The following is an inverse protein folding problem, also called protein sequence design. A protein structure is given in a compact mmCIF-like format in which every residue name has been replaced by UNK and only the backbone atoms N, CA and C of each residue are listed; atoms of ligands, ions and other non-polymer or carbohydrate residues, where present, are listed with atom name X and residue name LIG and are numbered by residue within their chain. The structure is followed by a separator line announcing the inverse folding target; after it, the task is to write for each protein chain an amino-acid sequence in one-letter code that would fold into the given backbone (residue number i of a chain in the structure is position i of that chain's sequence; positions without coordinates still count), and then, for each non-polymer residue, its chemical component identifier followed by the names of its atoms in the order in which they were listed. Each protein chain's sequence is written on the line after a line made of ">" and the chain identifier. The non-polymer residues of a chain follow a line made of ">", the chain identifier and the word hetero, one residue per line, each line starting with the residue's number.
data_IF_846335472671
#
_entry.id   IF_846335472671
#
_cell.length_a   1.000
_cell.length_b   1.000
_cell.length_c   1.000
_cell.angle_alpha   90.00
_cell.angle_beta   90.00
_cell.angle_gamma   90.00
#
_symmetry.space_group_name_H-M   'P 1'
#
loop_
_entity.id
_entity.type
_entity.pdbx_description
1 polymer ?
#
# COMPACT_ATOMS: atom_id res chain seq x y z
N UNK A 1 2.73 -0.39 24.36
CA UNK A 1 1.80 -0.79 23.31
C UNK A 1 0.64 0.23 23.53
N UNK A 2 0.65 1.55 22.99
CA UNK A 2 -0.59 2.51 23.12
C UNK A 2 -0.90 3.02 21.54
N UNK A 3 -1.21 2.38 20.63
CA UNK A 3 -1.95 2.73 19.66
C UNK A 3 -3.29 2.48 20.14
N UNK A 4 -3.74 3.60 20.76
CA UNK A 4 -5.75 3.72 21.67
C UNK A 4 -6.20 3.34 20.33
N UNK A 5 -7.63 1.77 20.69
CA UNK A 5 -8.49 1.79 20.12
C UNK A 5 -9.10 2.42 19.36
N UNK A 6 -8.97 4.21 19.69
CA UNK A 6 -9.57 4.85 19.49
C UNK A 6 -9.06 5.68 17.80
N UNK A 7 -7.80 5.09 17.74
CA UNK A 7 -7.27 5.84 16.51
C UNK A 7 -7.86 4.99 15.16
N UNK A 8 -7.99 3.84 15.48
CA UNK A 8 -8.80 2.90 14.57
C UNK A 8 -10.49 2.64 14.41
N UNK A 9 -11.24 3.64 15.22
CA UNK A 9 -12.66 4.01 15.36
C UNK A 9 -13.02 4.43 13.88
N UNK A 10 -12.33 4.93 13.38
CA UNK A 10 -13.02 5.44 12.21
C UNK A 10 -12.03 5.07 10.81
N UNK A 11 -10.92 3.86 11.00
CA UNK A 11 -10.20 3.55 10.10
C UNK A 11 -11.27 2.12 9.63
N UNK A 12 -11.95 1.80 8.49
CA UNK A 12 -12.83 0.61 7.77
C UNK A 12 -11.68 0.72 6.89
N UNK A 13 -11.13 -0.74 6.80
CA UNK A 13 -10.47 -1.86 5.92
C UNK A 13 -11.17 -2.79 5.07
N UNK A 14 -11.38 -2.22 3.73
CA UNK A 14 -11.51 -3.42 2.63
C UNK A 14 -10.82 -4.29 2.38
N UNK A 15 -10.89 -5.46 2.49
CA UNK A 15 -10.09 -6.71 1.83
C UNK A 15 -10.63 -7.10 0.55
N UNK A 16 -9.89 -7.36 -0.75
CA UNK A 16 -10.21 -7.94 -2.12
C UNK A 16 -9.08 -8.68 -1.69
N UNK A 17 -9.56 -10.38 -1.71
CA UNK A 17 -8.83 -11.08 -1.58
C UNK A 17 -9.27 -12.47 -3.22
N UNK A 18 -8.63 -13.09 -3.64
CA UNK A 18 -8.42 -13.80 -4.81
C UNK A 18 -10.33 -14.35 -5.50
N UNK A 19 -10.83 -14.90 -4.51
CA UNK A 19 -11.86 -15.53 -4.39
C UNK A 19 -12.79 -14.26 -4.61
N UNK A 20 -12.51 -12.94 -3.85
CA UNK A 20 -13.69 -12.13 -3.95
C UNK A 20 -13.30 -10.94 -5.23
N UNK A 21 -13.74 -11.71 -6.44
CA UNK A 21 -13.59 -10.87 -7.75
C UNK A 21 -13.43 -9.55 -7.79
N UNK A 22 -12.49 -8.32 -7.75
CA UNK A 22 -12.62 -7.03 -7.19
C UNK A 22 -13.32 -6.54 -8.58
N UNK A 23 -13.27 -6.77 -9.59
CA UNK A 23 -14.26 -6.58 -10.54
C UNK A 23 -16.11 -6.52 -10.39
N UNK A 24 -16.53 -7.15 -9.46
CA UNK A 24 -17.61 -7.72 -8.65
C UNK A 24 -18.59 -6.34 -9.19
N UNK A 25 -19.90 -6.06 -9.60
CA UNK A 25 -20.55 -4.84 -9.07
C UNK A 25 -20.76 -4.52 -7.75
N UNK A 26 -20.56 -5.49 -6.80
CA UNK A 26 -20.53 -5.41 -5.50
C UNK A 26 -19.65 -4.81 -5.27
N UNK A 27 -18.32 -5.31 -5.10
CA UNK A 27 -16.88 -4.74 -4.64
C UNK A 27 -16.93 -3.43 -5.29
N UNK A 28 -17.03 -3.02 -6.36
CA UNK A 28 -17.05 -1.50 -7.02
C UNK A 28 -18.17 -0.71 -6.52
N UNK A 29 -19.32 -1.36 -6.19
CA UNK A 29 -20.44 -0.44 -5.49
C UNK A 29 -19.99 -0.12 -4.04
N UNK A 30 -19.49 -1.28 -3.38
CA UNK A 30 -19.28 -0.98 -1.78
C UNK A 30 -18.10 -0.02 -2.09
N UNK A 31 -17.38 0.10 -2.53
CA UNK A 31 -15.68 1.14 -2.68
C UNK A 31 -16.26 2.37 -3.23
N UNK A 32 -16.78 2.55 -4.09
CA UNK A 32 -18.01 3.61 -4.51
C UNK A 32 -18.86 4.23 -3.40
N UNK A 33 -19.49 3.73 -3.10
CA UNK A 33 -20.30 3.92 -1.92
C UNK A 33 -19.64 4.41 -0.76
N UNK A 34 -18.64 3.49 -0.50
CA UNK A 34 -18.03 3.99 0.42
C UNK A 34 -17.03 5.57 0.50
N UNK A 35 -16.63 5.79 -0.46
CA UNK A 35 -15.94 7.16 -1.14
C UNK A 35 -16.27 8.08 -0.98
N UNK A 36 -18.21 8.18 -1.49
CA UNK A 36 -18.81 8.89 -1.66
C UNK A 36 -19.47 9.68 -0.50
N UNK A 37 -19.81 8.29 0.37
CA UNK A 37 -19.96 8.58 2.29
C UNK A 37 -18.82 9.03 2.61
N UNK A 38 -17.30 8.87 2.19
CA UNK A 38 -16.10 9.69 2.94
C UNK A 38 -16.04 11.17 2.47
N UNK A 39 -16.57 11.54 1.51
CA UNK A 39 -16.62 12.73 0.46
C UNK A 39 -17.86 13.66 1.08
N UNK A 40 -19.65 12.79 0.93
CA UNK A 40 -20.54 13.45 1.77
C UNK A 40 -20.17 13.47 3.36
N UNK A 41 -19.03 13.15 4.28
CA UNK A 41 -19.24 13.39 5.69
C UNK A 41 -17.75 14.41 5.91
N UNK A 42 -17.26 14.82 4.73
CA UNK A 42 -15.55 15.66 4.93
C UNK A 42 -14.65 15.05 5.72
N UNK A 43 -14.38 13.78 5.33
CA UNK A 43 -13.48 12.95 6.06
C UNK A 43 -12.14 12.74 5.31
N UNK A 44 -11.05 13.19 5.23
CA UNK A 44 -9.53 12.84 5.05
C UNK A 44 -9.61 11.10 4.88
N UNK A 45 -9.43 11.03 3.53
CA UNK A 45 -9.65 9.96 2.55
C UNK A 45 -7.79 9.37 2.02
N UNK A 46 -7.47 8.63 3.35
CA UNK A 46 -6.26 7.69 2.33
C UNK A 46 -6.53 6.59 2.34
N UNK A 47 -6.70 6.68 0.75
CA UNK A 47 -6.91 5.41 0.10
C UNK A 47 -5.52 4.50 -0.11
N UNK A 48 -4.92 3.87 0.99
CA UNK A 48 -3.85 3.00 0.71
C UNK A 48 -4.72 1.99 0.21
N UNK A 49 -4.22 1.45 -0.48
CA UNK A 49 -4.33 -0.06 -1.40
C UNK A 49 -2.87 -1.18 -1.08
N UNK A 50 -2.54 -1.79 -0.09
CA UNK A 50 -1.73 -2.83 0.15
C UNK A 50 -2.00 -3.92 -1.04
N UNK A 51 -1.57 -3.57 -1.88
CA UNK A 51 -1.70 -4.57 -3.00
C UNK A 51 -0.52 -6.11 -2.42
N UNK A 52 -1.26 -6.94 -1.60
CA UNK A 52 -0.48 -8.32 -1.03
C UNK A 52 -1.16 -9.39 -2.24
N UNK A 53 -0.34 -10.29 -2.69
CA UNK A 53 -0.52 -11.19 -3.50
C UNK A 53 0.86 -12.22 -3.01
N UNK A 54 -0.53 -13.54 -2.10
CA UNK A 54 0.11 -14.76 -1.38
C UNK A 54 0.28 -15.05 -2.93
N UNK A 55 1.17 -16.36 -3.29
CA UNK A 55 0.61 -17.43 -3.65
C UNK A 55 2.05 -18.44 -4.29
N UNK A 56 2.48 -19.36 -3.63
CA UNK A 56 3.68 -20.34 -4.30
C UNK A 56 3.22 -20.91 -5.72
N UNK A 57 4.04 -21.29 -6.39
CA UNK A 57 3.76 -21.63 -8.17
C UNK A 57 2.59 -20.93 -8.82
N UNK A 58 3.17 -20.16 -9.77
CA UNK A 58 3.28 -19.73 -11.20
C UNK A 58 3.23 -17.82 -11.62
N UNK A 59 4.61 -17.49 -11.99
CA UNK A 59 4.53 -16.35 -12.11
C UNK A 59 3.31 -15.83 -13.36
N UNK A 60 2.73 -16.76 -14.58
CA UNK A 60 1.75 -16.25 -15.28
C UNK A 60 0.20 -15.71 -14.16
N UNK A 61 0.39 -16.63 -13.09
CA UNK A 61 -1.58 -16.40 -12.57
C UNK A 61 -1.53 -15.29 -11.82
N UNK A 62 -0.31 -15.01 -11.60
CA UNK A 62 0.54 -13.77 -10.36
C UNK A 62 0.26 -12.68 -10.95
N UNK A 63 0.48 -12.19 -12.34
CA UNK A 63 0.50 -11.61 -13.40
C UNK A 63 -1.24 -10.82 -13.92
N UNK A 64 -1.71 -12.17 -13.78
CA UNK A 64 -3.58 -12.09 -14.34
C UNK A 64 -3.98 -11.23 -12.93
N UNK A 65 -3.69 -11.71 -12.13
CA UNK A 65 -4.57 -11.35 -11.01
C UNK A 65 -3.95 -9.82 -10.33
N UNK A 66 -2.83 -9.26 -10.46
CA UNK A 66 -1.95 -8.37 -10.07
C UNK A 66 -2.88 -7.16 -11.42
N UNK A 67 -2.22 -7.65 -12.49
CA UNK A 67 -3.68 -6.72 -13.77
C UNK A 67 -4.97 -6.41 -13.06
N UNK A 68 -5.47 -7.22 -12.65
CA UNK A 68 -6.89 -7.00 -12.08
C UNK A 68 -6.87 -6.03 -11.41
N UNK A 69 -6.32 -6.14 -9.91
CA UNK A 69 -6.02 -5.57 -8.74
C UNK A 69 -5.63 -4.28 -8.98
N UNK A 70 -4.67 -3.88 -10.07
CA UNK A 70 -4.86 -2.75 -10.67
C UNK A 70 -5.54 -2.05 -11.12
N UNK A 71 -6.90 -3.04 -12.39
CA UNK A 71 -7.28 -2.40 -12.93
C UNK A 71 -8.78 -1.48 -11.65
N UNK A 72 -8.79 -2.66 -10.59
CA UNK A 72 -9.60 -2.06 -9.99
C UNK A 72 -9.18 -0.71 -9.16
N UNK A 73 -7.73 -0.75 -8.78
CA UNK A 73 -7.63 0.60 -8.47
C UNK A 73 -7.98 1.92 -9.39
N UNK A 74 -7.67 1.63 -10.24
CA UNK A 74 -7.71 2.57 -11.33
C UNK A 74 -9.55 3.29 -11.63
N UNK A 75 -10.30 2.26 -11.47
CA UNK A 75 -11.90 2.02 -11.16
C UNK A 75 -11.81 3.13 -10.32
N UNK A 76 -11.37 2.75 -8.76
CA UNK A 76 -11.83 3.45 -7.91
C UNK A 76 -11.51 4.53 -7.65
N UNK A 77 -10.19 4.86 -8.37
CA UNK A 77 -9.36 6.78 -8.25
C UNK A 77 -10.11 7.03 -9.28
N UNK A 78 -10.43 6.75 -10.17
CA UNK A 78 -10.67 7.99 -11.57
C UNK A 78 -12.28 8.70 -11.32
N UNK A 79 -12.82 8.00 -10.64
CA UNK A 79 -14.31 8.79 -10.60
C UNK A 79 -14.61 10.12 -9.29
N UNK A 80 -12.94 10.22 -8.52
CA UNK A 80 -12.70 11.15 -7.32
C UNK A 80 -11.38 12.05 -7.99
N UNK A 81 -10.61 11.78 -9.12
CA UNK A 81 -9.82 12.63 -9.84
C UNK A 81 -10.65 14.21 -10.54
N UNK A 82 -10.03 14.99 -10.31
CA UNK A 82 -11.03 16.25 -10.26
C UNK A 82 -12.17 16.86 -9.46
N UNK A 83 -12.11 15.99 -8.61
CA UNK A 83 -13.41 16.68 -7.44
C UNK A 83 -12.35 18.08 -6.52
N UNK A 84 -13.12 18.59 -6.50
CA UNK A 84 -12.37 19.97 -5.35
C UNK A 84 -11.18 19.21 -4.55
N UNK A 85 -10.23 19.76 -4.43
CA UNK A 85 -9.28 19.21 -3.34
C UNK A 85 -9.62 19.09 -1.98
N UNK A 86 -10.46 19.35 -1.58
CA UNK A 86 -10.87 19.16 0.09
C UNK A 86 -11.84 17.22 0.05
N UNK A 87 -12.10 16.83 -1.27
CA UNK A 87 -12.58 15.81 -1.72
C UNK A 87 -11.87 14.76 -2.17
N UNK A 88 -10.80 14.90 -2.42
CA UNK A 88 -9.45 14.10 -3.62
C UNK A 88 -8.98 13.11 -2.55
N UNK A 89 -9.20 11.89 -2.56
CA UNK A 89 -8.62 10.84 -1.77
C UNK A 89 -6.93 10.64 -1.84
N UNK A 90 -6.25 10.67 -1.17
CA UNK A 90 -4.90 10.01 -1.05
C UNK A 90 -4.47 8.74 -1.35
N UNK A 91 -3.87 8.38 -2.52
CA UNK A 91 -3.59 7.17 -2.95
C UNK A 91 -2.25 6.93 -2.04
N UNK A 92 -1.84 5.44 -2.19
CA UNK A 92 -1.02 4.62 -1.81
C UNK A 92 -0.62 3.42 -2.49
N UNK A 93 0.43 3.45 -2.48
CA UNK A 93 0.64 1.65 -3.59
C UNK A 93 2.27 1.29 -3.61
N UNK A 94 1.82 -0.11 -2.49
CA UNK A 94 3.26 -0.75 -1.83
C UNK A 94 3.47 -1.96 -3.05
N UNK A 95 4.84 -2.31 -2.97
CA UNK A 95 5.49 -3.40 -3.48
C UNK A 95 6.97 -3.55 -3.33
N UNK A 96 7.23 -4.32 -3.23
CA UNK A 96 8.76 -4.84 -3.39
C UNK A 96 9.55 -3.86 -4.43
N UNK A 97 10.42 -3.11 -3.91
CA UNK A 97 11.60 -2.18 -4.71
C UNK A 97 11.64 -2.83 -5.96
N UNK A 98 12.21 -3.95 -6.33
CA UNK A 98 12.56 -4.76 -7.64
C UNK A 98 11.36 -5.34 -8.42
N UNK A 99 10.53 -4.92 -7.72
CA UNK A 99 8.79 -5.90 -8.38
C UNK A 99 8.62 -5.10 -10.12
N UNK A 100 8.44 -6.33 -10.83
CA UNK A 100 8.10 -6.06 -12.17
C UNK A 100 7.15 -5.08 -12.63
N UNK A 101 6.36 -5.24 -12.15
CA UNK A 101 4.74 -4.13 -11.74
C UNK A 101 5.50 -2.54 -12.18
N UNK A 102 6.07 -2.15 -11.62
CA UNK A 102 6.66 -0.92 -11.31
C UNK A 102 7.08 -0.45 -12.72
N UNK A 103 7.22 -1.34 -14.02
CA UNK A 103 7.77 -0.96 -15.32
C UNK A 103 6.48 -1.51 -16.24
N UNK A 104 5.15 -1.82 -15.76
CA UNK A 104 4.71 -1.87 -16.47
C UNK A 104 3.46 -0.11 -17.28
N UNK A 105 3.37 -0.51 -18.12
CA UNK A 105 2.57 0.54 -19.20
C UNK A 105 1.68 1.11 -18.63
N UNK A 106 0.75 0.86 -17.99
CA UNK A 106 -0.23 1.16 -17.45
C UNK A 106 0.17 1.42 -15.74
N UNK A 107 0.83 1.16 -15.26
CA UNK A 107 1.21 1.58 -13.91
C UNK A 107 2.08 2.86 -14.16
N UNK A 108 2.78 3.16 -14.87
CA UNK A 108 3.72 4.56 -15.45
C UNK A 108 2.60 5.65 -15.79
N UNK A 109 1.75 5.27 -16.66
CA UNK A 109 0.78 6.10 -17.32
C UNK A 109 -0.42 6.77 -15.75
N UNK A 110 -0.82 5.83 -15.22
CA UNK A 110 -1.51 6.24 -14.08
C UNK A 110 -0.87 7.02 -13.06
N UNK A 111 0.28 6.56 -12.73
CA UNK A 111 1.10 7.38 -11.69
C UNK A 111 2.09 8.94 -12.60
N UNK A 112 2.09 9.08 -13.76
CA UNK A 112 2.29 10.16 -14.36
C UNK A 112 0.92 11.31 -14.61
N UNK A 113 -0.14 10.49 -15.11
CA UNK A 113 -1.28 11.27 -15.06
C UNK A 113 -2.58 12.09 -13.80
N UNK A 114 -1.63 11.79 -12.44
CA UNK A 114 -1.89 12.27 -11.37
C UNK A 114 -1.92 13.69 -11.56
N UNK A 115 -2.96 14.17 -10.34
CA UNK A 115 -3.43 15.94 -10.37
C UNK A 115 -2.30 16.43 -9.64
N UNK A 116 -1.97 15.41 -8.23
CA UNK A 116 -1.17 15.88 -7.66
C UNK A 116 0.05 14.67 -7.60
N UNK A 117 1.51 15.79 -7.31
CA UNK A 117 2.71 14.95 -8.16
C UNK A 117 3.40 13.34 -6.94
N UNK A 118 3.42 12.40 -7.72
CA UNK A 118 3.98 10.99 -7.05
C UNK A 118 4.93 11.22 -6.37
N UNK A 119 4.87 10.87 -5.11
CA UNK A 119 6.61 10.87 -4.67
C UNK A 119 6.74 9.53 -4.16
N UNK A 120 7.86 9.11 -4.76
CA UNK A 120 8.79 7.66 -4.46
C UNK A 120 9.37 7.46 -3.08
N UNK A 121 9.02 6.68 -2.35
CA UNK A 121 9.58 6.26 -1.01
C UNK A 121 10.43 4.44 -0.97
N UNK A 122 11.01 4.70 0.04
CA UNK A 122 11.89 3.42 0.17
C UNK A 122 11.46 3.11 1.78
N UNK A 123 11.22 1.97 1.83
CA UNK A 123 11.37 1.57 3.32
C UNK A 123 12.01 0.43 3.58
N UNK A 124 13.49 -0.08 4.44
CA UNK A 124 14.03 -0.96 4.75
C UNK A 124 13.53 -1.72 5.95
N UNK A 125 12.94 -2.67 5.73
CA UNK A 125 13.02 -3.87 7.05
C UNK A 125 13.45 -3.71 7.91
N UNK A 126 14.31 -4.30 7.51
CA UNK A 126 15.38 -4.11 9.34
C UNK A 126 15.58 -3.19 9.82
N UNK A 127 15.39 -1.80 9.39
CA UNK A 127 14.96 -0.52 10.47
C UNK A 127 13.55 -0.49 10.94
N UNK A 128 12.94 -1.28 10.42
CA UNK A 128 11.44 -1.48 11.45
C UNK A 128 11.27 -3.05 12.38
N UNK A 129 12.73 -3.40 12.19
CA UNK A 129 12.78 -4.31 12.87
C UNK A 129 12.63 -6.19 12.70
N UNK A 130 11.93 -6.02 11.34
CA UNK A 130 11.94 -7.16 10.43
C UNK A 130 12.82 -8.20 10.70
N UNK A 131 12.62 -10.24 11.49
CA UNK A 131 13.55 -10.33 11.84
C UNK A 131 13.17 -11.70 11.21
N UNK A 132 13.95 -12.42 10.40
CA UNK A 132 14.11 -13.85 9.82
C UNK A 132 13.77 -14.89 11.15
N UNK A 133 13.52 -16.24 10.40
CA UNK A 133 13.87 -17.43 11.36
C UNK A 133 15.25 -17.79 12.04
N UNK A 134 15.91 -17.42 11.41
CA UNK A 134 17.93 -17.16 11.83
C UNK A 134 17.66 -16.33 12.48
N UNK A 135 17.12 -15.29 13.34
CA UNK A 135 17.10 -14.18 13.99
C UNK A 135 17.97 -13.13 13.61
N UNK A 136 18.34 -13.10 12.27
CA UNK A 136 19.19 -11.83 11.85
C UNK A 136 17.77 -11.23 11.30
N UNK A 137 18.21 -9.52 10.76
CA UNK A 137 17.74 -8.78 10.28
C UNK A 137 17.06 -8.84 9.15
N UNK A 138 16.18 -8.87 8.15
CA UNK A 138 15.85 -8.44 6.83
C UNK A 138 16.10 -7.88 5.94
N UNK A 139 16.68 -7.46 5.35
CA UNK A 139 16.40 -6.40 3.93
C UNK A 139 15.82 -6.59 3.76
N UNK A 140 14.53 -6.45 3.68
CA UNK A 140 13.25 -6.33 2.53
C UNK A 140 13.22 -4.99 2.61
N UNK A 141 12.77 -4.58 0.93
CA UNK A 141 13.09 -3.50 0.24
C UNK A 141 11.59 -3.22 -0.47
N UNK A 142 11.09 -2.65 0.65
CA UNK A 142 9.69 -2.02 -0.41
C UNK A 142 9.64 -0.75 -1.19
N UNK A 143 8.85 -0.60 -1.90
CA UNK A 143 8.86 0.97 -2.50
C UNK A 143 7.35 1.62 -2.87
N UNK A 144 7.41 2.17 -2.03
CA UNK A 144 5.51 3.04 -1.91
C UNK A 144 5.60 4.01 -3.02
N UNK A 145 4.93 4.33 -3.40
CA UNK A 145 4.75 5.54 -4.95
C UNK A 145 2.95 5.93 -4.01
N UNK A 146 3.00 7.45 -3.97
CA UNK A 146 2.20 8.07 -3.04
C UNK A 146 1.81 9.60 -3.40
N UNK A 147 0.88 9.78 -3.46
CA UNK A 147 0.27 11.47 -4.13
C UNK A 147 0.55 12.13 -2.35
N UNK A 148 0.53 11.51 -1.19
CA UNK A 148 0.15 12.33 -0.14
C UNK A 148 1.52 12.14 0.65
N UNK A 149 1.68 13.60 1.04
CA UNK A 149 3.36 14.17 1.00
C UNK A 149 3.95 13.82 3.08
N UNK A 150 2.81 13.52 3.67
CA UNK A 150 3.53 13.46 4.86
C UNK A 150 4.00 11.92 4.74
N UNK A 151 3.44 11.00 4.29
CA UNK A 151 3.46 9.46 4.43
C UNK A 151 4.96 9.33 3.64
N UNK A 152 5.07 9.75 2.15
CA UNK A 152 6.17 10.00 2.10
C UNK A 152 7.14 10.05 2.62
N UNK A 153 7.04 11.25 3.12
CA UNK A 153 8.17 11.71 4.36
C UNK A 153 8.62 11.15 5.46
N UNK A 154 7.23 10.06 6.33
CA UNK A 154 7.68 9.34 7.48
C UNK A 154 8.24 8.21 6.86
N UNK A 155 7.87 7.69 5.52
CA UNK A 155 8.53 6.51 5.21
C UNK A 155 9.78 6.75 4.70
N UNK A 156 10.37 7.58 3.94
CA UNK A 156 11.69 7.67 3.64
C UNK A 156 12.45 7.82 4.90
N UNK A 157 11.97 7.81 5.69
CA UNK A 157 13.10 8.10 7.07
C UNK A 157 13.50 6.49 8.16
N UNK A 158 12.36 5.66 6.71
CA UNK A 158 12.91 4.32 7.46
C UNK A 158 13.84 3.59 6.70
N UNK A 159 14.97 3.80 6.83
CA UNK A 159 16.16 3.64 6.27
C UNK A 159 17.24 2.40 6.73
N UNK A 160 17.67 1.86 6.38
CA UNK A 160 18.65 0.79 7.32
C UNK A 160 20.14 1.23 7.53
N UNK A 161 20.79 1.24 8.39
CA UNK A 161 21.48 2.20 9.09
C UNK A 161 22.60 1.61 8.78
N UNK A 162 22.84 0.39 8.01
CA UNK A 162 23.87 -0.53 7.87
C UNK A 162 24.91 -1.00 8.75
N UNK A 163 24.61 -1.19 10.09
CA UNK A 163 25.31 -1.31 10.95
C UNK A 163 24.98 -2.36 12.07
N UNK A 164 24.63 -3.73 11.45
CA UNK A 164 23.79 -5.08 11.37
C UNK A 164 24.15 -5.36 10.68
N UNK A 165 24.07 -7.05 10.91
CA UNK A 165 24.04 -8.40 9.82
C UNK A 165 22.69 -8.61 9.34
N UNK A 166 22.67 -9.02 8.26
CA UNK A 166 21.51 -9.24 7.40
C UNK A 166 20.97 -10.63 7.38
N UNK A 167 19.66 -10.79 7.44
CA UNK A 167 19.70 -12.67 6.88
C UNK A 167 20.17 -12.61 5.90
N UNK A 168 20.67 -13.74 5.45
CA UNK A 168 21.31 -14.21 3.99
C UNK A 168 19.86 -14.89 3.15
N UNK A 169 19.19 -15.42 4.23
CA UNK A 169 18.18 -16.53 3.53
C UNK A 169 16.77 -15.92 4.31
N UNK A 170 15.95 -15.33 3.76
CA UNK A 170 14.44 -15.15 4.34
C UNK A 170 13.40 -15.69 4.04
N UNK A 171 12.39 -16.24 4.47
CA UNK A 171 11.27 -17.21 3.70
C UNK A 171 10.41 -15.73 3.62
N UNK A 172 9.94 -15.92 2.00
CA UNK A 172 8.93 -14.69 2.08
C UNK A 172 7.33 -14.98 2.55
N UNK A 173 7.01 -16.10 2.47
CA UNK A 173 5.70 -16.17 3.09
C UNK A 173 5.46 -15.87 4.52
N UNK A 174 6.78 -16.74 5.39
CA UNK A 174 6.84 -15.96 6.99
C UNK A 174 6.97 -14.37 7.16
N UNK A 175 7.70 -13.86 6.19
CA UNK A 175 7.96 -12.60 6.51
C UNK A 175 7.07 -11.83 5.54
N UNK A 176 5.56 -12.04 5.28
CA UNK A 176 4.62 -11.42 4.36
C UNK A 176 3.89 -10.69 5.21
N UNK A 177 4.13 -10.20 6.65
CA UNK A 177 3.37 -9.30 7.24
C UNK A 177 4.55 -8.12 7.75
N UNK A 178 3.61 -6.79 7.94
CA UNK A 178 4.24 -6.04 7.91
C UNK A 178 4.10 -5.60 9.30
N UNK A 179 5.94 -5.30 9.95
CA UNK A 179 6.14 -5.13 11.27
C UNK A 179 5.90 -4.16 11.63
N UNK A 180 4.81 -4.20 13.13
CA UNK A 180 3.96 -3.23 13.79
C UNK A 180 4.85 -1.75 13.84
N UNK A 181 5.94 -1.82 13.88
CA UNK A 181 6.47 -0.41 14.00
C UNK A 181 6.51 0.45 12.49
N UNK A 182 6.48 -0.38 11.53
CA UNK A 182 5.81 0.42 10.40
C UNK A 182 4.47 0.52 9.94
N UNK A 183 3.61 -0.36 10.61
CA UNK A 183 2.25 -0.02 10.72
C UNK A 183 2.21 1.24 11.38
N UNK A 184 2.90 1.47 12.57
CA UNK A 184 2.34 2.76 13.88
C UNK A 184 2.99 3.97 12.52
N UNK A 185 3.98 4.06 11.74
CA UNK A 185 4.77 4.82 11.30
C UNK A 185 3.78 5.80 10.10
N UNK A 186 2.91 4.59 9.14
CA UNK A 186 2.02 4.55 8.49
C UNK A 186 0.75 5.66 8.94
N UNK A 187 0.18 4.94 10.36
CA UNK A 187 -1.22 5.59 10.75
C UNK A 187 -0.66 6.81 11.83
N UNK A 188 0.37 7.10 12.27
CA UNK A 188 0.89 8.43 12.39
C UNK A 188 1.19 9.56 11.39
N UNK A 189 1.37 9.46 10.04
CA UNK A 189 1.31 10.15 9.04
C UNK A 189 0.10 10.48 8.51
N UNK A 190 -1.23 9.46 8.76
CA UNK A 190 -2.44 10.15 8.39
C UNK A 190 -3.14 10.51 9.74
N UNK A 191 -2.75 11.74 10.27
CA UNK A 191 -3.24 12.61 11.60
C UNK A 191 -2.40 13.46 10.89
#
# INVERSE_FOLDING_TARGET
>A
MKVSAEAFRDLKVICITEEENGLSEDTIALTRSFIVRMVEHKVDACGSIFIWAELDTMPRKLWGIQRMLWKNLCLLVSPVEGMSAELQPYFAVEWPKTCQYWTWKDVKKMLASRERPVITSFVDGCAVGMIGADGALIHKRWRVDTDFEPLACALNSIRCTKDHVHSENFNLRETQHYPVALCDKVLQSLK
#
